data_IF_580710935140
#
_entry.id   IF_580710935140
#
_cell.length_a   1.000
_cell.length_b   1.000
_cell.length_c   1.000
_cell.angle_alpha   90.00
_cell.angle_beta   90.00
_cell.angle_gamma   90.00
#
_symmetry.space_group_name_H-M   'P 1'
#
loop_
_entity.id
_entity.type
_entity.pdbx_description
1 polymer ?
#
# COMPACT_ATOMS: atom_id res chain seq x y z
N UNK A 1 64.51 15.40 -5.63
CA UNK A 1 63.31 15.57 -4.61
C UNK A 1 62.51 16.05 -5.16
N UNK A 2 61.40 15.05 -5.49
CA UNK A 2 59.94 14.64 -6.01
C UNK A 2 58.97 16.10 -5.10
N UNK A 3 58.27 16.37 -6.66
CA UNK A 3 57.06 16.84 -5.54
C UNK A 3 55.92 16.22 -6.50
N UNK A 4 54.84 16.02 -5.24
CA UNK A 4 53.44 15.46 -5.72
C UNK A 4 52.56 16.16 -6.65
N UNK A 5 52.07 15.79 -7.79
CA UNK A 5 51.09 16.21 -8.20
C UNK A 5 49.59 16.24 -7.72
N UNK A 6 48.84 16.89 -7.38
CA UNK A 6 47.48 17.11 -6.37
C UNK A 6 46.70 16.62 -7.26
N UNK A 7 46.06 15.38 -7.58
CA UNK A 7 45.15 15.15 -8.64
C UNK A 7 43.86 15.56 -7.35
N UNK A 8 43.42 16.93 -8.17
CA UNK A 8 42.00 16.98 -7.72
C UNK A 8 41.05 16.28 -8.50
N UNK A 9 40.59 15.23 -7.19
CA UNK A 9 39.54 14.01 -7.36
C UNK A 9 38.12 15.56 -7.45
N UNK A 10 37.60 14.84 -8.99
CA UNK A 10 36.42 15.38 -9.72
C UNK A 10 35.65 14.72 -8.71
N UNK A 11 34.86 15.12 -7.73
CA UNK A 11 33.39 14.16 -7.63
C UNK A 11 32.85 14.56 -8.72
N UNK A 12 32.46 13.77 -9.32
CA UNK A 12 31.11 13.68 -10.01
C UNK A 12 29.71 14.03 -9.67
N UNK A 13 28.86 14.96 -9.39
CA UNK A 13 27.64 14.61 -8.47
C UNK A 13 27.14 14.17 -9.80
N UNK A 14 26.87 13.06 -9.93
CA UNK A 14 25.83 12.77 -11.25
C UNK A 14 24.38 12.92 -10.46
N UNK A 15 24.29 13.51 -11.88
CA UNK A 15 22.98 14.52 -11.82
C UNK A 15 21.86 13.47 -11.72
N UNK A 16 21.16 13.57 -10.90
CA UNK A 16 19.76 12.48 -10.74
C UNK A 16 19.29 12.61 -12.18
N UNK A 17 19.14 11.36 -12.58
CA UNK A 17 18.55 11.74 -14.02
C UNK A 17 16.83 11.83 -13.79
N UNK A 18 16.26 12.07 -14.16
CA UNK A 18 14.76 11.84 -14.14
C UNK A 18 14.46 10.74 -15.21
N UNK A 19 14.19 10.16 -14.43
CA UNK A 19 13.68 8.50 -14.74
C UNK A 19 12.17 8.28 -14.90
N UNK A 20 11.45 8.21 -15.80
CA UNK A 20 10.14 7.49 -16.09
C UNK A 20 10.15 6.33 -16.66
N UNK A 21 9.69 5.14 -15.84
CA UNK A 21 8.95 3.78 -15.93
C UNK A 21 7.49 3.83 -15.94
N UNK A 22 7.49 3.06 -16.57
CA UNK A 22 5.61 2.39 -17.32
C UNK A 22 5.25 1.34 -16.50
N UNK A 23 3.98 1.08 -16.01
CA UNK A 23 3.26 -0.10 -16.06
C UNK A 23 1.85 -0.43 -16.37
N UNK A 24 1.91 -1.07 -17.10
CA UNK A 24 -0.18 -1.16 -17.81
C UNK A 24 -0.62 -2.39 -17.18
N UNK A 25 -1.42 -1.79 -16.02
CA UNK A 25 -2.39 -2.84 -15.89
C UNK A 25 -3.78 -3.41 -16.54
N UNK A 26 -3.96 -4.53 -16.34
CA UNK A 26 -5.04 -5.08 -17.13
C UNK A 26 -6.21 -4.77 -17.22
N UNK A 27 -6.78 -3.68 -15.97
CA UNK A 27 -7.63 -3.11 -15.70
C UNK A 27 -7.96 -1.59 -15.50
N UNK A 28 -8.94 -0.78 -15.62
CA UNK A 28 -8.53 0.14 -15.55
C UNK A 28 -8.12 0.64 -13.65
N UNK A 29 -7.63 1.14 -13.56
CA UNK A 29 -7.40 1.74 -11.78
C UNK A 29 -7.75 2.80 -11.41
N UNK A 30 -8.18 2.68 -9.89
CA UNK A 30 -9.05 3.46 -9.07
C UNK A 30 -8.61 3.63 -8.00
N UNK A 31 -7.57 2.96 -7.18
CA UNK A 31 -6.99 3.57 -5.93
C UNK A 31 -5.27 2.96 -6.17
N UNK A 32 -4.66 3.56 -5.65
CA UNK A 32 -3.11 3.64 -5.54
C UNK A 32 -2.16 3.90 -4.20
N UNK A 33 -1.44 3.27 -3.74
CA UNK A 33 -0.27 3.89 -2.39
C UNK A 33 0.94 3.16 -2.82
N UNK A 34 2.06 4.11 -2.30
CA UNK A 34 3.56 3.57 -2.66
C UNK A 34 3.93 2.75 -0.99
N UNK A 35 4.51 2.12 -0.81
CA UNK A 35 4.72 0.97 -0.13
C UNK A 35 6.61 1.97 0.63
N UNK A 36 6.04 2.52 1.81
CA UNK A 36 7.38 3.27 2.53
C UNK A 36 8.54 2.16 3.06
N UNK A 37 8.13 1.36 2.96
CA UNK A 37 9.36 0.29 3.38
C UNK A 37 10.28 0.51 3.03
N UNK A 38 12.28 0.39 3.65
CA UNK A 38 13.16 0.26 3.06
C UNK A 38 13.48 -0.39 2.08
N UNK A 39 13.21 -1.90 2.73
CA UNK A 39 13.83 -3.01 1.95
C UNK A 39 12.96 -3.22 1.15
N UNK A 40 11.85 -2.97 0.83
CA UNK A 40 11.15 -3.16 -0.20
C UNK A 40 10.67 -2.01 -1.40
N UNK A 41 11.70 -1.20 -2.04
CA UNK A 41 12.11 0.11 -2.66
C UNK A 41 10.64 -0.05 -3.70
N UNK A 42 10.78 1.05 -3.95
CA UNK A 42 9.93 0.90 -5.60
C UNK A 42 8.54 0.17 -5.51
N UNK A 43 7.93 -0.17 -4.57
CA UNK A 43 6.60 -1.02 -4.38
C UNK A 43 5.67 -0.11 -4.38
N UNK A 44 4.81 -0.70 -5.13
CA UNK A 44 3.09 -0.26 -5.23
C UNK A 44 2.07 -0.80 -5.14
N UNK A 45 0.97 -0.70 -4.26
CA UNK A 45 -0.02 -1.58 -4.28
C UNK A 45 -1.63 -1.01 -5.66
N UNK A 46 -2.21 -1.30 -6.20
CA UNK A 46 -2.87 -0.55 -7.39
C UNK A 46 -4.36 -1.84 -6.67
N UNK A 47 -5.54 -0.80 -6.98
CA UNK A 47 -6.58 -1.25 -6.90
C UNK A 47 -7.46 -1.12 -8.11
N UNK A 48 -8.23 -2.21 -8.97
CA UNK A 48 -8.81 -2.14 -9.93
C UNK A 48 -10.09 -1.17 -10.16
N UNK A 49 -10.91 -0.97 -11.06
CA UNK A 49 -12.17 -0.36 -11.51
C UNK A 49 -12.65 -1.57 -12.29
N UNK A 50 -13.32 -2.68 -12.13
CA UNK A 50 -14.52 -3.38 -12.61
C UNK A 50 -15.49 -3.25 -12.13
N UNK A 51 -16.77 -3.29 -12.83
CA UNK A 51 -18.16 -2.95 -12.69
C UNK A 51 -18.67 -4.32 -12.10
N UNK A 52 -18.26 -4.72 -11.90
CA UNK A 52 -18.43 -6.18 -11.58
C UNK A 52 -18.05 -6.50 -10.40
N UNK A 53 -18.32 -7.53 -9.48
CA UNK A 53 -18.42 -8.24 -7.94
C UNK A 53 -17.02 -8.47 -7.96
N UNK A 54 -16.03 -8.40 -8.79
CA UNK A 54 -14.65 -9.31 -8.93
C UNK A 54 -13.54 -8.09 -9.58
N UNK A 55 -13.45 -7.39 -8.54
CA UNK A 55 -12.08 -6.68 -8.32
C UNK A 55 -10.77 -6.86 -7.99
N UNK A 56 -9.56 -6.21 -8.19
CA UNK A 56 -8.45 -7.09 -8.15
C UNK A 56 -7.77 -5.90 -6.98
N UNK A 57 -6.76 -6.00 -6.53
CA UNK A 57 -5.97 -4.92 -5.69
C UNK A 57 -4.02 -5.76 -6.34
N UNK A 58 -3.85 -5.66 -6.27
CA UNK A 58 -2.40 -6.12 -7.14
C UNK A 58 -1.21 -4.94 -6.49
N UNK A 59 -0.11 -5.82 -6.23
CA UNK A 59 1.20 -5.26 -5.62
C UNK A 59 2.08 -5.72 -6.56
N UNK A 60 2.42 -4.60 -7.04
CA UNK A 60 3.65 -4.14 -8.51
C UNK A 60 5.34 -3.87 -7.54
N UNK A 61 6.04 -4.65 -7.93
CA UNK A 61 7.57 -3.71 -7.89
C UNK A 61 8.55 -3.31 -9.45
N UNK A 62 9.30 -2.24 -8.90
CA UNK A 62 10.41 -2.33 -10.13
C UNK A 62 11.26 -2.94 -9.79
N UNK A 63 11.83 -4.18 -10.94
CA UNK A 63 13.26 -4.62 -11.19
C UNK A 63 14.06 -3.22 -11.29
N UNK A 64 15.30 -3.32 -10.32
CA UNK A 64 15.92 -1.99 -10.95
C UNK A 64 17.26 -2.66 -11.92
N UNK A 65 17.33 -3.84 -11.81
CA UNK A 65 18.08 -4.56 -12.80
C UNK A 65 17.49 -4.38 -14.57
N UNK A 66 16.13 -4.16 -14.83
CA UNK A 66 15.12 -4.61 -16.14
C UNK A 66 14.88 -3.31 -15.97
N UNK A 67 14.95 -2.54 -15.22
CA UNK A 67 14.11 -1.03 -15.11
C UNK A 67 12.98 -1.45 -15.72
N UNK A 68 12.11 -2.34 -15.26
CA UNK A 68 10.55 -2.47 -15.49
C UNK A 68 9.84 -2.70 -14.29
N UNK A 69 8.84 -2.66 -14.29
CA UNK A 69 7.39 -2.65 -13.07
C UNK A 69 6.73 -4.43 -13.48
N UNK A 70 7.34 -5.16 -12.44
CA UNK A 70 6.43 -6.36 -12.47
C UNK A 70 5.21 -6.61 -11.47
N UNK A 71 4.08 -7.86 -11.82
CA UNK A 71 3.43 -8.09 -10.85
C UNK A 71 4.07 -8.99 -10.19
N UNK A 72 4.05 -8.56 -8.70
CA UNK A 72 4.45 -9.22 -7.29
C UNK A 72 3.26 -10.59 -6.62
N UNK A 73 2.20 -10.01 -6.32
CA UNK A 73 0.91 -10.42 -5.99
C UNK A 73 -0.67 -10.14 -6.39
N UNK A 74 -1.72 -10.54 -6.67
CA UNK A 74 -2.53 -10.10 -6.77
C UNK A 74 -3.83 -11.00 -6.62
N UNK A 75 -4.90 -10.54 -6.00
CA UNK A 75 -6.01 -11.04 -4.94
C UNK A 75 -6.75 -10.54 -4.97
N UNK A 76 -8.16 -11.24 -4.93
CA UNK A 76 -9.73 -10.52 -5.42
C UNK A 76 -10.42 -9.51 -4.02
N UNK A 77 -10.93 -8.95 -4.43
CA UNK A 77 -11.80 -7.67 -3.67
C UNK A 77 -12.82 -7.41 -4.42
N UNK A 78 -13.95 -7.47 -3.40
CA UNK A 78 -15.63 -7.61 -3.29
C UNK A 78 -15.75 -6.29 -4.31
N UNK A 79 -15.42 -5.01 -4.07
CA UNK A 79 -15.43 -3.69 -4.99
C UNK A 79 -14.44 -2.59 -5.24
N UNK A 80 -14.44 -1.90 -6.18
CA UNK A 80 -13.71 -1.00 -6.12
C UNK A 80 -13.06 -0.25 -4.69
N UNK A 81 -11.64 -0.69 -4.41
CA UNK A 81 -11.01 -0.10 -3.30
C UNK A 81 -11.18 1.49 -3.27
N UNK A 82 -12.04 1.81 -1.97
CA UNK A 82 -12.12 3.05 -2.27
C UNK A 82 -11.04 4.31 -1.81
N UNK A 83 -10.45 3.32 -1.41
CA UNK A 83 -8.76 4.15 -0.85
C UNK A 83 -7.97 2.29 -0.77
N UNK A 84 -6.19 2.64 -0.74
CA UNK A 84 -5.51 1.36 -0.52
C UNK A 84 -4.57 2.19 0.64
N UNK A 85 -3.59 1.86 1.39
CA UNK A 85 -2.57 1.98 1.99
C UNK A 85 -1.85 1.16 2.78
N UNK A 86 -0.34 1.22 2.34
CA UNK A 86 0.74 0.54 3.34
C UNK A 86 0.62 0.93 4.46
N UNK A 87 1.36 0.06 5.79
CA UNK A 87 1.34 0.55 6.67
C UNK A 87 2.51 1.39 6.87
N UNK A 88 2.25 2.50 7.75
CA UNK A 88 3.02 3.94 7.43
C UNK A 88 4.54 3.10 8.45
N UNK A 89 5.48 1.82 7.60
CA UNK A 89 6.38 1.50 8.69
C UNK A 89 7.82 1.80 8.02
N UNK A 90 8.22 3.13 8.05
CA UNK A 90 9.43 3.58 7.56
C UNK A 90 10.41 2.91 8.23
N UNK A 91 10.98 2.43 9.78
CA UNK A 91 11.85 1.04 9.77
C UNK A 91 11.65 -0.35 9.14
N UNK A 92 9.97 -0.99 9.00
CA UNK A 92 10.35 -2.38 8.37
C UNK A 92 10.48 -3.05 9.84
N UNK A 93 9.94 -2.61 11.02
CA UNK A 93 9.44 -3.29 12.58
C UNK A 93 8.39 -4.16 12.64
N UNK A 94 7.64 -3.96 11.50
CA UNK A 94 6.11 -4.49 11.52
C UNK A 94 5.85 -5.21 10.45
N UNK A 95 4.73 -6.23 11.21
CA UNK A 95 4.32 -6.90 10.00
C UNK A 95 4.39 -6.19 8.64
N UNK A 96 4.37 -6.17 7.54
CA UNK A 96 4.23 -5.90 5.62
C UNK A 96 2.56 -5.60 5.25
N UNK A 97 1.88 -4.92 5.89
CA UNK A 97 0.68 -4.83 6.40
C UNK A 97 -0.28 -3.95 5.47
N UNK A 98 -1.29 -4.27 4.68
CA UNK A 98 -1.74 -3.32 3.41
C UNK A 98 -3.28 -3.30 3.81
N UNK A 99 -3.83 -2.39 4.14
CA UNK A 99 -4.96 -1.81 3.96
C UNK A 99 -5.83 -1.46 3.37
N UNK A 100 -7.41 -2.08 3.17
CA UNK A 100 -7.72 -1.65 1.70
C UNK A 100 -9.42 -1.19 2.25
N UNK A 101 -10.10 0.04 1.69
CA UNK A 101 -11.41 -0.09 2.24
C UNK A 101 -12.43 -0.20 0.65
N UNK A 102 -13.81 -0.20 1.51
CA UNK A 102 -14.39 -0.64 0.13
C UNK A 102 -16.21 -0.60 1.11
N UNK A 103 -16.71 -1.82 1.17
CA UNK A 103 -17.78 -2.20 2.26
C UNK A 103 -17.23 -2.60 3.85
N UNK A 104 -16.14 -3.39 3.50
CA UNK A 104 -15.35 -3.05 4.59
C UNK A 104 -13.68 -2.78 4.97
N UNK A 105 -13.43 -2.13 5.56
CA UNK A 105 -11.84 -2.25 5.91
C UNK A 105 -11.32 -3.70 6.30
N UNK A 106 -10.46 -3.87 5.33
CA UNK A 106 -9.71 -5.34 4.95
C UNK A 106 -8.74 -5.04 5.14
N UNK A 107 -7.50 -5.74 6.10
CA UNK A 107 -6.07 -5.71 6.31
C UNK A 107 -5.67 -7.02 5.56
N UNK A 108 -4.26 -7.05 5.16
CA UNK A 108 -4.18 -7.73 4.21
C UNK A 108 -2.28 -8.06 4.65
N UNK A 109 -1.94 -9.23 4.55
CA UNK A 109 -0.56 -9.35 4.79
C UNK A 109 0.13 -9.31 3.13
N UNK A 110 1.13 -8.56 3.24
CA UNK A 110 1.72 -8.57 1.79
C UNK A 110 2.75 -10.03 1.67
N UNK A 111 2.71 -10.71 1.00
CA UNK A 111 3.76 -11.92 0.46
C UNK A 111 4.13 -12.03 -1.14
N UNK A 112 4.85 -13.14 -1.62
CA UNK A 112 5.38 -12.78 -2.94
C UNK A 112 5.82 -14.44 -2.53
N UNK A 113 4.77 -15.31 -3.25
CA UNK A 113 4.08 -14.87 -4.65
C UNK A 113 2.25 -14.20 -4.21
N UNK A 114 1.97 -14.95 -2.95
CA UNK A 114 1.04 -14.62 -2.43
C UNK A 114 0.80 -13.70 -0.99
N UNK A 115 -0.27 -12.90 -1.16
CA UNK A 115 -0.69 -12.00 -0.27
C UNK A 115 -1.66 -12.62 0.55
N UNK A 116 -1.88 -12.83 1.48
CA UNK A 116 -2.93 -13.39 2.96
C UNK A 116 -3.75 -12.35 3.43
N UNK A 117 -4.88 -12.56 3.58
CA UNK A 117 -6.02 -11.55 4.33
C UNK A 117 -5.61 -12.26 5.91
N UNK A 118 -5.82 -11.19 6.16
CA UNK A 118 -5.45 -10.96 7.84
C UNK A 118 -6.79 -11.18 8.20
N UNK A 119 -7.36 -9.86 8.49
CA UNK A 119 -8.85 -9.61 9.14
C UNK A 119 -9.67 -8.28 8.62
N UNK A 120 -10.82 -8.74 8.77
CA UNK A 120 -12.26 -7.48 8.53
C UNK A 120 -12.38 -7.20 9.47
N UNK A 121 -12.15 -5.49 9.84
CA UNK A 121 -12.62 -4.69 10.53
C UNK A 121 -14.02 -4.21 10.82
N UNK A 122 -14.86 -4.61 11.21
CA UNK A 122 -16.07 -4.34 11.56
C UNK A 122 -16.85 -4.64 12.78
N UNK A 123 -17.34 -3.32 12.96
CA UNK A 123 -18.20 -3.57 14.41
C UNK A 123 -19.53 -3.48 14.85
N UNK A 124 -20.05 -4.54 13.90
CA UNK A 124 -21.47 -5.13 13.73
C UNK A 124 -21.57 -5.82 13.32
N UNK A 125 -21.30 -7.26 14.56
CA UNK A 125 -21.25 -8.46 14.84
C UNK A 125 -22.85 -9.29 14.16
N UNK A 126 -23.74 -8.62 14.65
CA UNK A 126 -25.22 -8.74 14.32
C UNK A 126 -25.55 -8.18 12.91
N UNK A 127 -25.30 -7.48 12.23
CA UNK A 127 -26.08 -7.44 11.25
C UNK A 127 -25.46 -7.16 10.23
N UNK A 128 -25.49 -8.03 8.91
CA UNK A 128 -24.73 -7.88 7.69
C UNK A 128 -24.65 -6.57 7.05
N UNK A 129 -25.11 -5.77 7.20
CA UNK A 129 -25.36 -4.25 7.01
C UNK A 129 -24.27 -3.25 7.74
N UNK A 130 -23.41 -2.81 6.96
CA UNK A 130 -22.37 -1.32 7.80
C UNK A 130 -22.83 -0.18 6.51
N UNK A 131 -22.73 0.76 6.54
CA UNK A 131 -22.51 1.69 5.32
C UNK A 131 -20.74 1.77 5.08
N UNK A 132 -21.24 1.53 2.99
CA UNK A 132 -19.66 1.50 2.43
C UNK A 132 -18.80 2.92 3.21
N UNK A 133 -17.54 2.67 3.22
CA UNK A 133 -16.41 3.14 3.55
C UNK A 133 -16.03 4.48 2.50
N UNK A 134 -16.01 5.37 2.51
CA UNK A 134 -15.38 6.29 1.63
C UNK A 134 -14.08 6.38 1.80
N UNK A 135 -13.00 6.57 2.81
CA UNK A 135 -11.74 6.93 2.76
C UNK A 135 -11.48 5.97 4.50
N UNK A 136 -9.91 5.73 4.43
CA UNK A 136 -9.55 5.48 5.82
C UNK A 136 -8.32 6.22 5.99
N UNK A 137 -7.65 6.54 6.81
CA UNK A 137 -6.00 6.84 6.96
C UNK A 137 -5.86 5.87 8.53
N UNK A 138 -4.15 5.85 8.51
CA UNK A 138 -3.35 5.23 8.86
C UNK A 138 -2.34 5.88 9.90
N UNK A 139 -2.51 6.24 11.39
CA UNK A 139 -1.57 6.86 12.09
C UNK A 139 0.01 6.64 12.02
N UNK A 140 0.73 7.52 11.62
CA UNK A 140 1.82 7.02 11.21
C UNK A 140 2.38 7.10 12.43
N UNK A 141 2.17 7.97 13.98
CA UNK A 141 2.91 7.69 15.30
C UNK A 141 2.61 6.36 15.84
N UNK A 142 1.49 5.94 15.98
CA UNK A 142 0.85 4.07 16.41
C UNK A 142 0.41 3.77 15.30
N UNK A 143 1.32 3.08 14.27
CA UNK A 143 0.82 1.72 13.18
C UNK A 143 -0.78 1.16 13.84
N UNK A 144 -0.74 0.77 15.18
CA UNK A 144 -1.78 0.50 15.69
C UNK A 144 -3.32 0.94 15.31
N UNK A 145 -3.20 2.07 15.32
CA UNK A 145 -4.68 3.17 14.94
C UNK A 145 -5.14 3.02 13.11
N UNK A 146 -6.66 2.62 13.11
CA UNK A 146 -6.67 3.57 11.32
C UNK A 146 -7.60 4.12 11.94
N UNK A 147 -8.25 5.23 10.93
CA UNK A 147 -9.50 5.98 11.26
C UNK A 147 -10.13 5.74 10.06
N UNK A 148 -11.46 5.22 10.00
CA UNK A 148 -12.72 5.42 9.26
C UNK A 148 -12.97 6.27 8.89
N UNK A 149 -13.78 6.40 7.81
CA UNK A 149 -15.10 7.67 7.21
C UNK A 149 -16.16 6.70 6.19
N UNK A 150 -17.37 6.76 6.50
CA UNK A 150 -18.83 6.23 5.55
C UNK A 150 -19.23 6.46 5.11
N UNK A 151 -20.18 6.22 4.23
CA UNK A 151 -21.26 7.45 3.53
C UNK A 151 -22.38 7.74 4.49
N UNK A 152 -22.38 7.13 5.32
CA UNK A 152 -23.65 7.63 6.85
C UNK A 152 -23.06 8.39 8.20
N UNK A 153 -22.34 8.91 7.38
CA UNK A 153 -21.76 10.09 8.31
C UNK A 153 -20.74 9.59 9.40
N UNK A 154 -20.30 8.39 9.66
CA UNK A 154 -19.65 7.61 10.66
C UNK A 154 -18.45 7.79 10.76
N UNK A 155 -17.54 8.22 11.67
CA UNK A 155 -16.10 8.05 11.66
C UNK A 155 -16.16 7.06 12.63
N UNK A 156 -14.88 5.92 12.31
CA UNK A 156 -14.51 5.14 13.64
C UNK A 156 -13.13 4.83 13.49
N UNK A 157 -12.79 4.95 15.49
CA UNK A 157 -11.29 5.04 14.87
C UNK A 157 -11.07 2.80 15.60
N UNK A 158 -10.24 2.29 15.21
CA UNK A 158 -10.06 0.99 15.34
C UNK A 158 -8.55 0.67 15.28
N UNK A 159 -8.48 -0.11 16.79
CA UNK A 159 -7.03 -0.75 17.20
C UNK A 159 -6.52 -2.25 16.75
N UNK A 160 -6.03 -2.57 15.45
CA UNK A 160 -5.68 -3.41 14.82
C UNK A 160 -5.28 -4.93 15.71
N UNK A 161 -4.41 -4.62 16.52
CA UNK A 161 -4.64 -5.45 17.45
C UNK A 161 -5.57 -6.23 18.22
N UNK A 162 -6.49 -5.75 18.90
CA UNK A 162 -7.71 -6.27 19.36
C UNK A 162 -8.51 -6.57 18.38
N UNK A 163 -8.55 -5.86 16.94
CA UNK A 163 -9.78 -6.38 16.17
C UNK A 163 -10.78 -4.99 16.45
N UNK A 164 -10.65 -4.39 17.14
CA UNK A 164 -12.38 -3.12 18.41
C UNK A 164 -11.94 -2.23 18.03
N UNK A 165 -13.30 -1.60 17.76
CA UNK A 165 -13.22 -0.40 17.63
C UNK A 165 -13.08 0.55 19.46
N UNK A 166 -12.53 2.13 19.22
CA UNK A 166 -11.52 2.36 20.72
C UNK A 166 -12.85 3.67 20.56
#
# INVERSE_FOLDING_TARGET
MSMPHSSSSTTSSSTKRKEIYKYQAPWPLYSMNWSVRPDKRFRLALGSFVEEYNNKVQIISLDEETSEFSAKSTFDHPYPTTKIMWIPDSKGVYPDLLATSGDYLRIWRAGEPYTLFECVLNNNKNSDFCAPLTSFDWNEVDPNLIGTSSIDTTCTIWGLETGQVL
#
